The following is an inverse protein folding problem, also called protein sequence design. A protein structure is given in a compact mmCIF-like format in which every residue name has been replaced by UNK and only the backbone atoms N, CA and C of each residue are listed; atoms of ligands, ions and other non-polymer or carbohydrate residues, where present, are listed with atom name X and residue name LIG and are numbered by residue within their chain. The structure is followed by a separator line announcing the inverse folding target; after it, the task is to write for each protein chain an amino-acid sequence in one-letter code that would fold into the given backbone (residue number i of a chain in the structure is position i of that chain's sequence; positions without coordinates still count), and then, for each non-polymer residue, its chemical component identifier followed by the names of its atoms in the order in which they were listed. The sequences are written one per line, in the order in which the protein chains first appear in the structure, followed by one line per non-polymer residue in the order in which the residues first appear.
data_IF_233661628869
#
_entry.id   IF_233661628869
#
_cell.length_a   1.000
_cell.length_b   1.000
_cell.length_c   1.000
_cell.angle_alpha   90.00
_cell.angle_beta   90.00
_cell.angle_gamma   90.00
#
_symmetry.space_group_name_H-M   'P 1'
#
loop_
_entity.id
_entity.type
_entity.pdbx_description
1 polymer ?
#
# COMPACT_ATOMS: atom_id res chain seq x y z
N UNK A 1 44.93 28.88 -40.14
CA UNK A 1 44.91 27.67 -39.02
C UNK A 1 43.29 27.36 -39.06
N UNK A 2 43.23 25.94 -39.80
CA UNK A 2 41.72 25.27 -39.62
C UNK A 2 40.67 25.79 -38.86
N UNK A 3 40.09 25.76 -39.07
CA UNK A 3 38.55 26.03 -37.33
C UNK A 3 38.22 24.71 -37.52
N UNK A 4 38.62 24.00 -36.25
CA UNK A 4 38.75 23.19 -35.57
C UNK A 4 37.17 22.16 -35.60
N UNK A 5 36.41 21.55 -36.22
CA UNK A 5 35.35 21.23 -36.21
C UNK A 5 34.50 20.81 -34.63
N UNK A 6 33.68 21.39 -34.91
CA UNK A 6 32.11 21.49 -33.98
C UNK A 6 31.46 20.64 -33.81
N UNK A 7 32.29 19.09 -33.46
CA UNK A 7 31.21 17.68 -33.74
C UNK A 7 30.25 18.05 -33.43
N UNK A 8 29.41 17.74 -34.39
CA UNK A 8 27.78 18.24 -34.49
C UNK A 8 27.18 18.13 -33.50
N UNK A 9 26.34 18.62 -32.77
CA UNK A 9 24.81 18.66 -32.00
C UNK A 9 23.95 18.09 -32.96
N UNK A 10 23.57 17.15 -32.58
CA UNK A 10 21.82 16.91 -33.09
C UNK A 10 20.81 17.87 -33.42
N UNK A 11 20.89 18.48 -34.38
CA UNK A 11 19.63 19.58 -34.76
C UNK A 11 18.18 19.06 -33.59
N UNK A 12 17.31 20.34 -33.67
CA UNK A 12 15.92 19.86 -32.85
C UNK A 12 14.98 19.21 -32.90
N UNK A 13 14.80 19.35 -34.55
CA UNK A 13 14.31 18.35 -35.58
C UNK A 13 14.65 16.87 -35.53
N UNK A 14 15.92 16.49 -35.64
CA UNK A 14 16.32 14.60 -35.21
C UNK A 14 16.11 15.06 -34.04
N UNK A 15 16.42 15.03 -32.82
CA UNK A 15 15.90 15.09 -31.18
C UNK A 15 14.49 15.03 -31.24
N UNK A 16 13.63 15.70 -31.88
CA UNK A 16 12.12 15.34 -31.47
C UNK A 16 11.69 13.83 -32.37
N UNK A 17 12.44 13.68 -33.68
CA UNK A 17 12.23 12.69 -34.64
C UNK A 17 12.22 11.44 -33.60
N UNK A 18 13.75 11.64 -32.73
CA UNK A 18 14.22 10.32 -31.87
C UNK A 18 12.93 10.02 -30.67
N UNK A 19 12.23 11.15 -30.25
CA UNK A 19 11.65 11.02 -29.11
C UNK A 19 10.18 10.40 -29.96
N UNK A 20 9.88 10.80 -30.75
CA UNK A 20 8.74 10.53 -31.36
C UNK A 20 8.59 8.79 -32.04
N UNK A 21 9.69 8.40 -32.38
CA UNK A 21 10.49 7.12 -32.60
C UNK A 21 10.10 6.24 -31.40
N UNK A 22 10.75 6.70 -29.90
CA UNK A 22 10.87 6.58 -28.83
C UNK A 22 9.20 6.34 -27.72
N UNK A 23 8.38 7.02 -28.27
CA UNK A 23 6.75 7.09 -27.91
C UNK A 23 5.92 6.41 -28.49
N UNK A 24 6.35 6.12 -30.03
CA UNK A 24 5.69 5.01 -30.55
C UNK A 24 6.04 3.85 -30.28
N UNK A 25 6.79 3.33 -29.97
CA UNK A 25 7.80 2.02 -28.85
C UNK A 25 7.29 1.78 -27.70
N UNK A 26 6.94 3.22 -26.74
CA UNK A 26 6.46 2.81 -25.79
C UNK A 26 4.78 2.75 -25.91
N UNK A 27 4.29 3.02 -26.53
CA UNK A 27 2.71 2.64 -27.26
C UNK A 27 2.45 1.45 -27.39
N UNK A 28 3.51 0.82 -28.44
CA UNK A 28 3.29 -0.47 -28.93
C UNK A 28 3.73 -1.42 -27.87
N UNK A 29 4.50 -1.42 -26.76
CA UNK A 29 4.72 -2.30 -25.57
C UNK A 29 4.13 -1.96 -24.44
N UNK A 30 2.96 -1.58 -25.00
CA UNK A 30 1.93 -1.19 -24.04
C UNK A 30 0.70 -1.93 -24.51
N UNK A 31 0.63 -2.18 -25.81
CA UNK A 31 -0.21 -2.27 -26.51
C UNK A 31 0.01 -4.11 -26.23
N UNK A 32 1.13 -4.35 -26.39
CA UNK A 32 1.58 -5.97 -26.39
C UNK A 32 1.53 -6.83 -24.74
N UNK A 33 1.76 -5.99 -23.71
CA UNK A 33 1.57 -5.73 -22.36
C UNK A 33 -0.10 -6.17 -22.66
N UNK A 34 -0.87 -5.79 -23.25
CA UNK A 34 -2.43 -5.64 -22.92
C UNK A 34 -3.24 -6.79 -23.64
N UNK A 35 -2.12 -7.52 -24.75
CA UNK A 35 -2.24 -9.34 -25.54
C UNK A 35 -2.53 -10.02 -24.21
N UNK A 36 -0.96 -9.54 -23.66
CA UNK A 36 0.12 -10.91 -22.55
C UNK A 36 -1.58 -10.70 -21.46
N UNK A 37 -1.89 -9.79 -21.42
CA UNK A 37 -3.60 -9.78 -20.04
C UNK A 37 -4.15 -10.33 -20.28
N UNK A 38 -4.86 -10.28 -21.88
CA UNK A 38 -6.26 -10.66 -22.51
C UNK A 38 -5.73 -12.14 -22.57
N UNK A 39 -4.65 -12.83 -22.90
CA UNK A 39 -4.59 -14.57 -22.66
C UNK A 39 -4.09 -14.70 -21.37
N UNK A 40 -4.08 -14.26 -20.32
CA UNK A 40 -4.10 -14.56 -18.87
C UNK A 40 -5.77 -14.94 -18.37
N UNK A 41 -6.57 -13.60 -18.47
CA UNK A 41 -7.76 -13.72 -18.52
C UNK A 41 -8.44 -14.82 -18.91
N UNK A 42 -8.19 -14.96 -20.63
CA UNK A 42 -8.99 -16.45 -21.32
C UNK A 42 -8.31 -17.58 -20.95
N UNK A 43 -7.37 -17.86 -20.11
CA UNK A 43 -6.34 -19.07 -19.61
C UNK A 43 -6.96 -19.25 -17.84
N UNK A 44 -7.17 -18.08 -17.33
CA UNK A 44 -7.21 -18.21 -15.69
C UNK A 44 -8.74 -18.65 -15.51
N UNK A 45 -9.79 -18.15 -16.71
CA UNK A 45 -11.51 -18.19 -16.37
C UNK A 45 -11.52 -17.42 -15.21
N UNK A 46 -12.73 -17.33 -14.78
CA UNK A 46 -13.88 -16.45 -13.61
C UNK A 46 -13.51 -17.49 -12.39
N UNK A 47 -12.18 -17.83 -12.37
CA UNK A 47 -12.63 -18.91 -10.38
C UNK A 47 -11.55 -17.84 -9.72
N UNK A 48 -10.90 -16.93 -9.67
CA UNK A 48 -10.19 -16.32 -8.54
C UNK A 48 -11.29 -15.91 -7.76
N UNK A 49 -11.17 -16.89 -6.30
CA UNK A 49 -12.15 -16.00 -5.50
C UNK A 49 -10.93 -15.04 -5.13
N UNK A 50 -11.23 -13.65 -4.80
CA UNK A 50 -10.70 -12.38 -3.87
C UNK A 50 -10.07 -11.71 -4.74
N UNK A 51 -9.41 -10.69 -4.31
CA UNK A 51 -8.95 -9.15 -5.12
C UNK A 51 -7.87 -9.42 -5.76
N UNK A 52 -8.19 -9.07 -7.07
CA UNK A 52 -7.59 -9.60 -7.94
C UNK A 52 -5.79 -8.48 -8.08
N UNK A 53 -5.60 -7.68 -6.38
CA UNK A 53 -4.44 -7.13 -6.12
C UNK A 53 -3.38 -7.94 -5.85
N UNK A 54 -2.02 -8.12 -6.21
CA UNK A 54 -1.32 -8.96 -6.09
C UNK A 54 -0.04 -8.00 -4.81
N UNK A 55 -0.41 -7.77 -3.48
CA UNK A 55 0.18 -6.87 -2.98
C UNK A 55 2.32 -6.75 -3.00
N UNK A 56 2.38 -7.83 -2.72
CA UNK A 56 4.06 -8.30 -2.67
C UNK A 56 4.42 -8.09 -3.84
N UNK A 57 3.62 -8.73 -5.41
CA UNK A 57 4.22 -8.82 -6.34
C UNK A 57 4.62 -7.06 -6.78
N UNK A 58 3.83 -6.14 -6.79
CA UNK A 58 3.87 -4.90 -6.61
C UNK A 58 5.09 -4.35 -5.87
N UNK A 59 5.02 -4.47 -4.74
CA UNK A 59 5.91 -4.39 -4.36
C UNK A 59 7.25 -4.57 -4.38
N UNK A 60 7.72 -5.67 -4.63
CA UNK A 60 9.41 -6.52 -5.06
C UNK A 60 8.97 -5.68 -6.48
N UNK A 61 8.43 -5.38 -7.53
CA UNK A 61 7.85 -4.84 -8.56
C UNK A 61 8.46 -2.97 -8.53
N UNK A 62 8.07 -2.36 -7.57
CA UNK A 62 8.72 -1.17 -7.40
C UNK A 62 9.87 -0.58 -6.75
N UNK A 63 10.39 -2.18 -5.69
CA UNK A 63 11.94 -1.98 -5.29
C UNK A 63 12.86 -2.32 -6.43
N UNK A 64 12.48 -3.05 -7.51
CA UNK A 64 13.44 -3.22 -8.51
C UNK A 64 13.14 -1.75 -9.38
N UNK A 65 12.32 -1.42 -9.81
CA UNK A 65 12.11 -0.22 -10.18
C UNK A 65 12.85 1.06 -9.84
N UNK A 66 12.83 0.96 -8.28
CA UNK A 66 14.15 1.99 -7.85
C UNK A 66 15.64 1.63 -7.83
N UNK A 67 15.70 0.49 -7.71
CA UNK A 67 16.84 -0.07 -7.69
C UNK A 67 17.94 0.38 -9.46
N UNK A 68 16.92 -0.38 -10.44
CA UNK A 68 17.51 0.37 -11.54
C UNK A 68 17.25 1.84 -12.12
N UNK A 69 16.92 2.65 -10.91
CA UNK A 69 16.64 3.90 -11.87
C UNK A 69 17.53 4.99 -11.83
N UNK A 70 18.11 5.44 -13.24
CA UNK A 70 18.69 6.29 -13.69
C UNK A 70 18.39 7.89 -14.17
N UNK A 71 19.66 8.67 -14.32
CA UNK A 71 18.85 9.55 -15.23
C UNK A 71 18.44 10.88 -14.59
N UNK A 72 17.65 11.81 -15.40
CA UNK A 72 17.05 13.02 -15.49
C UNK A 72 15.63 12.83 -14.89
N UNK A 73 15.07 11.55 -15.10
CA UNK A 73 13.55 11.84 -15.20
C UNK A 73 13.21 11.13 -13.60
N UNK A 74 12.52 12.10 -13.12
CA UNK A 74 12.08 11.94 -11.58
C UNK A 74 11.14 10.94 -11.29
N UNK A 75 11.67 10.11 -9.80
CA UNK A 75 11.71 8.79 -10.19
C UNK A 75 9.52 8.32 -9.60
N UNK A 76 9.46 9.96 -8.68
CA UNK A 76 7.96 9.72 -8.94
C UNK A 76 7.28 9.51 -9.81
N UNK A 77 7.60 10.16 -11.05
CA UNK A 77 6.77 9.91 -12.43
C UNK A 77 7.15 8.46 -12.68
N UNK A 78 8.26 8.13 -12.82
CA UNK A 78 8.36 6.25 -13.44
C UNK A 78 7.24 5.80 -12.28
N UNK A 79 7.63 5.88 -11.00
CA UNK A 79 6.45 4.89 -10.46
C UNK A 79 5.02 5.10 -9.77
N UNK A 80 4.53 6.50 -10.51
CA UNK A 80 3.20 7.36 -10.71
C UNK A 80 2.44 5.99 -11.56
N UNK A 81 3.51 5.86 -13.30
CA UNK A 81 3.18 5.94 -14.84
C UNK A 81 2.98 4.09 -14.29
N UNK A 82 3.69 3.56 -13.50
CA UNK A 82 3.95 1.88 -13.26
C UNK A 82 2.84 1.67 -12.46
N UNK A 83 2.27 2.15 -11.29
CA UNK A 83 1.46 2.14 -10.40
C UNK A 83 0.08 2.29 -10.96
N UNK A 84 -0.15 3.53 -12.31
CA UNK A 84 -1.28 3.57 -13.18
C UNK A 84 -1.50 2.40 -14.07
N UNK A 85 -0.14 1.91 -14.82
CA UNK A 85 -0.74 0.73 -15.57
C UNK A 85 -0.82 -0.35 -14.69
N UNK A 86 -0.38 -0.96 -13.86
CA UNK A 86 -0.54 -2.01 -12.98
C UNK A 86 -2.13 -2.09 -12.61
N UNK A 87 -2.70 -0.82 -11.79
CA UNK A 87 -3.77 -0.84 -11.45
C UNK A 87 -4.86 -1.25 -12.54
N UNK A 88 -4.68 -0.41 -13.43
CA UNK A 88 -5.49 -0.54 -15.25
C UNK A 88 -5.15 -2.02 -15.28
N UNK A 89 -4.29 -2.19 -15.31
CA UNK A 89 -4.72 -3.98 -16.12
C UNK A 89 -5.27 -5.35 -14.79
N UNK A 90 -5.16 -4.55 -13.78
CA UNK A 90 -5.80 -5.13 -12.30
C UNK A 90 -7.51 -5.07 -12.75
N UNK A 91 -7.37 -3.49 -12.93
CA UNK A 91 -9.06 -3.74 -13.26
C UNK A 91 -9.53 -4.34 -14.90
N UNK A 92 -9.02 -4.02 -15.72
CA UNK A 92 -9.61 -5.06 -16.60
C UNK A 92 -9.32 -6.51 -16.22
N UNK A 93 -8.66 -7.08 -15.62
CA UNK A 93 -8.99 -8.49 -14.91
C UNK A 93 -10.29 -8.90 -14.18
N UNK A 94 -10.33 -7.74 -13.17
CA UNK A 94 -11.55 -8.17 -12.61
C UNK A 94 -11.68 -6.47 -11.65
N UNK A 95 -12.59 -5.93 -12.67
CA UNK A 95 -13.14 -4.69 -12.05
C UNK A 95 -13.45 -4.76 -10.84
N UNK A 96 -13.40 -3.70 -9.68
CA UNK A 96 -13.20 -3.46 -8.53
C UNK A 96 -13.10 -1.98 -8.35
N UNK A 97 -13.57 -1.78 -6.77
CA UNK A 97 -13.37 -0.39 -6.44
C UNK A 97 -12.22 0.68 -5.62
N UNK A 98 -12.13 1.56 -5.30
CA UNK A 98 -11.40 1.87 -4.19
C UNK A 98 -11.78 2.27 -2.82
N UNK A 99 -12.21 2.07 -2.21
CA UNK A 99 -12.86 2.82 -1.28
C UNK A 99 -12.03 3.42 -0.23
N UNK A 100 -12.08 5.10 -0.14
CA UNK A 100 -10.90 5.29 0.83
C UNK A 100 -11.69 6.60 2.11
N UNK A 101 -11.15 6.76 3.23
CA UNK A 101 -11.51 7.34 4.08
C UNK A 101 -10.69 8.60 4.41
N UNK A 102 -11.76 9.99 4.03
CA UNK A 102 -11.82 11.20 3.95
C UNK A 102 -11.44 11.79 5.13
N UNK A 103 -11.01 11.02 6.49
CA UNK A 103 -11.17 11.48 7.71
C UNK A 103 -10.04 12.37 8.33
N UNK A 104 -9.23 11.42 7.37
CA UNK A 104 -7.52 12.44 7.00
C UNK A 104 -7.32 13.66 6.74
N UNK A 105 -8.21 14.24 5.78
CA UNK A 105 -8.21 15.48 4.54
C UNK A 105 -8.97 14.61 3.74
N UNK A 106 -9.09 15.15 2.61
CA UNK A 106 -9.93 14.81 1.64
C UNK A 106 -8.86 14.69 0.17
N UNK A 107 -7.63 15.54 0.37
CA UNK A 107 -6.54 15.80 -1.00
C UNK A 107 -5.91 15.02 -0.81
N UNK A 108 -5.26 14.73 0.83
CA UNK A 108 -4.17 13.72 1.20
C UNK A 108 -4.74 11.85 0.89
N UNK A 109 -6.03 11.77 0.83
CA UNK A 109 -6.37 10.58 0.63
C UNK A 109 -6.84 10.40 -0.88
N UNK A 110 -7.18 11.51 -1.73
CA UNK A 110 -7.44 11.50 -2.91
C UNK A 110 -6.20 10.98 -3.82
N UNK A 111 -5.15 12.17 -3.06
CA UNK A 111 -3.65 11.83 -4.05
C UNK A 111 -3.16 10.65 -3.47
N UNK A 112 -3.17 10.12 -2.94
CA UNK A 112 -2.80 8.97 -2.57
C UNK A 112 -3.52 7.57 -3.40
N UNK A 113 -5.02 7.97 -3.24
CA UNK A 113 -5.68 7.08 -4.22
C UNK A 113 -5.14 7.23 -5.49
N UNK A 114 -5.18 8.35 -6.38
CA UNK A 114 -5.05 8.54 -8.02
C UNK A 114 -3.41 8.36 -8.19
N UNK A 115 -2.54 8.73 -7.26
CA UNK A 115 -0.90 8.19 -7.16
C UNK A 115 -1.13 6.95 -7.44
N UNK A 116 -1.71 5.95 -6.53
CA UNK A 116 -1.83 4.27 -6.40
C UNK A 116 -2.44 3.68 -7.61
N UNK A 117 -3.73 4.07 -8.15
CA UNK A 117 -5.18 3.58 -9.38
C UNK A 117 -4.80 4.37 -10.01
N UNK A 118 -4.65 5.41 -10.38
CA UNK A 118 -5.08 6.32 -11.51
C UNK A 118 -6.59 6.55 -11.47
N UNK A 119 -7.05 6.92 -12.52
CA UNK A 119 -8.64 7.64 -12.94
C UNK A 119 -9.26 5.93 -13.30
N UNK A 120 -8.96 5.07 -13.87
CA UNK A 120 -9.41 3.96 -14.43
C UNK A 120 -10.26 3.60 -13.50
N UNK A 121 -9.71 3.11 -12.40
CA UNK A 121 -10.57 2.48 -10.91
C UNK A 121 -11.22 3.45 -10.19
N UNK A 122 -12.62 3.04 -10.22
CA UNK A 122 -13.54 3.64 -9.39
C UNK A 122 -12.93 4.23 -7.46
N UNK A 123 -13.02 5.31 -7.40
CA UNK A 123 -12.95 6.18 -6.04
C UNK A 123 -14.59 6.37 -5.60
N UNK A 124 -14.39 5.42 -3.94
CA UNK A 124 -15.73 5.77 -3.63
C UNK A 124 -15.28 6.51 -2.32
N UNK A 125 -15.66 7.93 -2.00
CA UNK A 125 -14.96 8.48 -0.79
C UNK A 125 -16.13 7.86 0.30
N UNK A 126 -15.51 7.58 1.85
CA UNK A 126 -16.15 7.48 3.37
C UNK A 126 -15.80 8.47 4.19
N UNK A 127 -16.57 8.76 4.82
CA UNK A 127 -16.20 9.38 6.04
C UNK A 127 -15.94 8.45 7.25
N UNK A 128 -14.59 7.89 7.06
CA UNK A 128 -14.03 7.22 8.33
C UNK A 128 -13.84 5.41 7.96
N UNK A 129 -12.93 4.62 8.44
CA UNK A 129 -12.52 3.43 7.82
C UNK A 129 -13.47 2.34 8.07
N UNK A 130 -14.40 2.36 9.14
CA UNK A 130 -15.64 1.60 9.35
C UNK A 130 -16.45 1.59 7.91
N UNK A 131 -16.50 2.45 7.50
CA UNK A 131 -17.34 2.19 6.58
C UNK A 131 -17.13 1.96 5.37
N UNK A 132 -16.01 2.31 4.89
CA UNK A 132 -15.03 1.69 3.81
C UNK A 132 -14.68 0.40 4.09
N UNK A 133 -14.54 -0.46 5.18
CA UNK A 133 -14.27 -1.72 5.23
C UNK A 133 -15.43 -2.68 5.37
N UNK A 134 -16.74 -2.10 5.44
CA UNK A 134 -17.77 -2.37 5.37
C UNK A 134 -18.25 -2.89 4.10
N UNK A 135 -17.83 -1.85 3.53
CA UNK A 135 -17.94 -2.23 1.92
C UNK A 135 -16.95 -2.78 1.14
N UNK A 136 -15.97 -3.05 1.65
CA UNK A 136 -14.94 -4.36 1.26
C UNK A 136 -15.47 -5.49 1.70
N UNK A 137 -16.22 -5.22 2.90
CA UNK A 137 -16.83 -6.91 3.62
C UNK A 137 -17.64 -7.38 2.66
N UNK A 138 -18.47 -6.41 2.21
CA UNK A 138 -19.65 -7.13 1.15
C UNK A 138 -19.40 -7.04 -0.10
N UNK A 139 -17.83 -7.09 -0.42
CA UNK A 139 -17.60 -6.82 -1.97
C UNK A 139 -16.55 -8.50 -2.04
N UNK A 140 -16.46 -8.46 -3.34
CA UNK A 140 -15.79 -9.92 -3.54
C UNK A 140 -14.29 -9.70 -4.18
N UNK A 141 -13.88 -8.12 -3.85
CA UNK A 141 -12.64 -7.77 -4.57
C UNK A 141 -12.44 -6.33 -4.44
N UNK A 142 -13.11 -5.30 -3.68
CA UNK A 142 -12.94 -4.01 -3.47
C UNK A 142 -11.61 -4.03 -2.78
N UNK A 143 -11.53 -2.76 -2.57
CA UNK A 143 -10.18 -2.13 -1.87
C UNK A 143 -10.93 -0.93 -1.00
N UNK A 144 -10.19 -1.52 0.81
CA UNK A 144 -10.55 0.05 1.52
C UNK A 144 -8.63 0.68 1.31
N UNK A 145 -8.75 1.82 1.35
CA UNK A 145 -7.75 2.58 2.14
C UNK A 145 -7.97 3.42 2.96
N UNK A 146 -7.42 2.75 4.38
CA UNK A 146 -7.51 3.63 5.36
C UNK A 146 -6.10 3.73 5.98
N UNK A 147 -6.10 4.66 6.69
CA UNK A 147 -4.83 5.81 7.44
C UNK A 147 -4.40 4.99 8.07
N UNK A 148 -2.62 4.22 8.04
CA UNK A 148 -1.79 3.68 8.77
C UNK A 148 -1.12 4.44 9.72
N UNK A 149 -2.17 5.68 10.20
CA UNK A 149 -1.46 6.36 11.56
C UNK A 149 -3.03 6.31 12.19
N UNK A 150 -2.68 7.07 13.51
CA UNK A 150 -3.70 7.21 14.95
C UNK A 150 -4.08 8.75 14.26
N UNK A 151 -5.38 8.58 14.02
CA UNK A 151 -6.41 9.95 14.03
C UNK A 151 -7.39 9.60 14.82
N UNK A 152 -7.77 10.65 15.53
CA UNK A 152 -8.35 11.59 16.45
C UNK A 152 -9.98 11.05 15.94
N UNK A 153 -11.04 10.28 17.04
CA UNK A 153 -12.08 9.85 17.03
C UNK A 153 -12.11 8.52 15.91
N UNK A 154 -11.44 7.86 14.94
CA UNK A 154 -11.42 6.55 14.07
C UNK A 154 -12.05 5.54 15.10
N UNK A 155 -11.66 5.51 16.29
CA UNK A 155 -12.02 4.08 17.29
C UNK A 155 -10.62 2.93 16.82
N UNK A 156 -10.88 1.95 17.48
CA UNK A 156 -10.41 1.02 16.82
C UNK A 156 -10.89 -0.35 15.30
N UNK A 157 -10.84 0.67 14.07
CA UNK A 157 -11.52 -0.07 13.26
C UNK A 157 -10.86 -1.20 13.16
N UNK A 158 -9.78 -1.54 13.13
CA UNK A 158 -9.33 -3.16 12.85
C UNK A 158 -9.65 -4.26 13.42
N UNK A 159 -10.57 -3.74 14.56
CA UNK A 159 -11.47 -4.52 15.47
C UNK A 159 -12.20 -5.55 14.52
N UNK A 160 -12.80 -4.87 13.34
CA UNK A 160 -13.69 -5.37 12.12
C UNK A 160 -12.79 -6.46 10.88
N UNK A 161 -11.58 -6.55 11.76
CA UNK A 161 -10.79 -7.33 10.55
C UNK A 161 -9.83 -8.48 11.20
N UNK A 162 -10.55 -8.68 12.68
CA UNK A 162 -9.81 -9.97 13.53
C UNK A 162 -10.90 -10.92 13.13
N UNK A 163 -11.84 -11.32 12.33
CA UNK A 163 -12.81 -12.63 12.56
C UNK A 163 -11.99 -13.48 10.98
N UNK A 164 -12.36 -14.60 10.82
CA UNK A 164 -11.54 -15.46 10.03
C UNK A 164 -11.77 -15.40 8.87
N UNK A 165 -12.91 -14.90 8.59
CA UNK A 165 -13.14 -14.82 6.93
C UNK A 165 -13.53 -12.92 7.00
N UNK A 166 -13.25 -12.11 7.78
CA UNK A 166 -12.63 -10.89 7.45
C UNK A 166 -11.77 -10.12 6.53
N UNK A 167 -12.33 -9.00 5.83
CA UNK A 167 -11.14 -8.51 5.52
C UNK A 167 -9.68 -8.67 6.12
N UNK A 168 -8.60 -8.59 5.41
CA UNK A 168 -7.48 -8.12 6.13
C UNK A 168 -6.65 -7.18 5.62
N UNK A 169 -5.67 -6.45 6.41
CA UNK A 169 -4.79 -5.37 5.76
C UNK A 169 -3.59 -6.56 4.78
N UNK A 170 -3.37 -5.93 3.33
CA UNK A 170 -3.14 -6.60 2.84
C UNK A 170 -1.58 -6.14 1.46
N UNK A 171 -1.77 -4.65 2.55
CA UNK A 171 -0.33 -3.90 1.71
C UNK A 171 -0.87 -2.72 2.91
N UNK A 172 0.60 -1.92 2.57
CA UNK A 172 1.28 -0.74 3.19
C UNK A 172 1.60 -0.02 2.27
N UNK A 173 0.89 1.34 1.50
CA UNK A 173 1.48 2.30 0.71
C UNK A 173 2.03 3.93 1.54
N UNK A 174 2.77 4.42 0.61
CA UNK A 174 3.44 4.15 -0.75
C UNK A 174 4.67 2.82 -0.34
N UNK A 175 4.82 2.07 -2.07
CA UNK A 175 5.81 1.37 -1.23
C UNK A 175 7.12 1.86 -0.97
N UNK A 176 7.37 2.78 -1.75
CA UNK A 176 8.83 3.66 -1.97
C UNK A 176 8.63 4.79 -0.92
N UNK A 177 9.18 4.56 0.29
CA UNK A 177 9.30 5.94 1.11
C UNK A 177 9.94 6.41 0.74
N UNK A 178 9.37 7.76 0.72
CA UNK A 178 10.88 8.97 0.42
C UNK A 178 10.05 10.51 0.93
N UNK A 179 10.84 11.26 1.66
CA UNK A 179 10.51 12.62 1.75
C UNK A 179 9.77 13.29 1.62
N UNK A 180 9.86 13.15 -0.05
CA UNK A 180 9.37 14.43 -1.84
C UNK A 180 8.35 13.20 -1.85
N UNK A 181 7.59 12.07 -1.49
CA UNK A 181 6.81 11.29 -1.80
C UNK A 181 5.30 12.04 -2.28
N UNK A 182 4.57 12.66 -3.41
CA UNK A 182 3.29 13.21 -3.42
C UNK A 182 2.12 12.44 -3.30
N UNK A 183 2.39 11.09 -2.67
CA UNK A 183 1.39 10.62 -2.17
C UNK A 183 1.55 10.08 -0.56
N UNK A 184 2.22 11.36 0.19
CA UNK A 184 2.66 10.92 1.33
C UNK A 184 2.14 10.03 1.97
N UNK A 185 0.68 9.95 2.36
CA UNK A 185 -0.09 9.54 3.48
C UNK A 185 0.21 8.60 3.32
N UNK A 186 0.84 7.71 4.79
CA UNK A 186 0.47 6.35 4.85
C UNK A 186 -0.58 5.56 4.83
N UNK A 187 -1.02 5.09 3.82
CA UNK A 187 -2.26 3.72 3.97
C UNK A 187 -1.89 2.54 4.17
N UNK A 188 -3.06 1.86 4.77
CA UNK A 188 -3.46 0.22 5.10
C UNK A 188 -4.33 0.17 3.48
N UNK A 189 -3.67 -0.65 2.61
CA UNK A 189 -5.02 -1.40 2.13
C UNK A 189 -5.53 -2.37 2.41
N UNK A 190 -6.83 -2.91 2.35
CA UNK A 190 -7.94 -3.79 3.18
C UNK A 190 -8.07 -3.97 2.03
N UNK A 191 -8.30 -6.03 2.09
CA UNK A 191 -9.07 -6.51 0.94
C UNK A 191 -9.31 -8.42 1.75
N UNK A 192 -10.25 -8.85 0.81
CA UNK A 192 -10.39 -10.40 1.27
C UNK A 192 -9.22 -10.82 0.55
N UNK A 193 -8.29 -11.58 1.53
CA UNK A 193 -7.13 -11.95 0.95
C UNK A 193 -7.51 -13.44 -0.13
N UNK A 194 -6.28 -12.99 -1.13
CA UNK A 194 -6.33 -14.31 -2.04
C UNK A 194 -5.54 -15.38 -1.22
N UNK A 195 -5.56 -16.72 -1.64
CA UNK A 195 -4.69 -17.65 -0.61
C UNK A 195 -3.32 -17.58 -1.36
N UNK A 196 -2.63 -16.62 -2.21
CA UNK A 196 -1.51 -16.25 -2.95
C UNK A 196 -0.88 -15.10 -1.98
N UNK A 197 -1.74 -14.05 -1.85
CA UNK A 197 -1.58 -12.31 -1.81
C UNK A 197 -0.41 -12.25 -0.49
N UNK A 198 -0.22 -13.18 0.49
CA UNK A 198 0.28 -12.62 1.51
C UNK A 198 1.99 -11.87 1.78
N UNK A 199 2.00 -10.60 1.81
CA UNK A 199 3.51 -10.12 1.64
C UNK A 199 3.49 -10.26 3.43
N UNK A 200 4.18 -11.42 3.68
CA UNK A 200 4.25 -11.95 5.02
C UNK A 200 5.91 -11.47 5.91
N UNK A 201 6.68 -9.91 5.32
CA UNK A 201 7.39 -9.37 5.56
C UNK A 201 7.25 -8.67 7.38
N UNK A 202 5.92 -7.88 6.83
CA UNK A 202 5.58 -7.54 8.30
C UNK A 202 3.98 -8.09 8.83
N UNK A 203 3.81 -9.04 9.73
CA UNK A 203 2.54 -9.05 10.67
C UNK A 203 1.71 -8.52 11.42
N UNK A 204 0.63 -7.94 11.01
CA UNK A 204 -0.09 -6.59 11.77
C UNK A 204 -1.00 -7.35 12.82
N UNK A 205 -1.21 -7.10 13.72
CA UNK A 205 -2.26 -7.93 15.01
C UNK A 205 -2.89 -6.53 15.63
N UNK A 206 -3.98 -7.32 15.83
CA UNK A 206 -4.95 -6.40 16.73
C UNK A 206 -4.48 -6.81 18.33
N UNK A 207 -4.48 -6.32 19.03
CA UNK A 207 -4.14 -6.50 20.50
C UNK A 207 -4.63 -5.89 21.30
N UNK A 208 -5.44 -6.71 22.15
CA UNK A 208 -6.64 -5.42 23.54
C UNK A 208 -5.47 -6.01 24.93
N UNK A 209 -5.00 -4.91 25.66
CA UNK A 209 -4.79 -4.85 26.99
C UNK A 209 -5.18 -3.88 27.89
N UNK A 210 -4.58 -4.19 28.78
CA UNK A 210 -4.93 -3.42 29.98
C UNK A 210 -3.64 -2.83 31.10
N UNK A 211 -3.60 -1.79 31.56
CA UNK A 211 -2.20 -1.16 31.88
C UNK A 211 -1.79 -0.43 30.93
N UNK A 212 -2.37 0.20 29.71
CA UNK A 212 -1.55 0.83 28.70
C UNK A 212 -1.19 2.06 28.88
N UNK A 213 -0.28 2.41 29.14
CA UNK A 213 0.81 3.79 29.42
C UNK A 213 2.03 3.99 29.44
N UNK A 214 2.67 4.88 29.37
CA UNK A 214 4.00 5.27 28.82
C UNK A 214 5.23 4.38 28.69
N UNK A 215 4.89 3.57 30.29
CA UNK A 215 5.86 2.43 30.11
C UNK A 215 5.77 1.49 29.21
N UNK A 216 4.48 0.76 28.66
CA UNK A 216 4.40 0.46 28.14
C UNK A 216 4.82 0.80 26.41
N UNK A 217 4.10 2.08 26.08
CA UNK A 217 4.58 2.32 25.00
C UNK A 217 5.85 2.38 24.55
N UNK A 218 6.66 3.10 25.61
CA UNK A 218 7.81 3.33 25.23
C UNK A 218 9.11 1.98 25.00
N UNK A 219 8.38 0.84 25.88
CA UNK A 219 8.99 -0.19 25.60
C UNK A 219 8.67 -0.69 24.32
N UNK A 220 7.21 -0.61 23.62
CA UNK A 220 6.81 -1.12 22.39
C UNK A 220 7.66 -0.11 21.58
N UNK A 221 7.86 0.94 21.14
CA UNK A 221 8.61 1.64 20.48
C UNK A 221 9.68 1.47 19.80
N UNK A 222 10.81 0.83 19.87
CA UNK A 222 11.53 0.13 19.39
C UNK A 222 11.36 -1.32 18.50
N UNK A 223 10.57 -2.13 18.82
CA UNK A 223 10.37 -3.12 18.21
C UNK A 223 9.04 -3.67 17.70
N UNK A 224 8.44 -2.13 17.14
CA UNK A 224 6.87 -2.64 16.20
C UNK A 224 6.59 -0.98 15.93
N UNK A 225 6.43 -0.78 15.23
CA UNK A 225 5.17 0.10 15.23
C UNK A 225 3.52 -0.20 15.52
N UNK A 226 3.26 0.98 16.32
CA UNK A 226 2.04 0.94 16.74
C UNK A 226 1.05 1.81 16.92
N UNK A 227 -0.18 1.77 16.65
CA UNK A 227 -1.43 2.43 16.93
C UNK A 227 -2.39 2.33 17.72
N UNK A 228 -2.43 3.48 18.84
CA UNK A 228 -3.22 2.81 20.24
C UNK A 228 -4.21 3.55 19.95
N UNK A 229 -5.86 2.93 20.53
CA UNK A 229 -6.87 3.50 20.74
C UNK A 229 -7.69 3.28 22.28
N UNK A 230 -7.20 4.01 23.35
CA UNK A 230 -7.46 3.80 24.64
C UNK A 230 -9.01 3.62 24.95
N UNK A 231 -8.82 3.35 25.87
CA UNK A 231 -10.25 2.95 26.32
C UNK A 231 -10.94 3.95 27.21
N UNK A 232 -11.58 5.05 27.05
CA UNK A 232 -12.16 6.12 27.21
C UNK A 232 -12.42 6.39 28.90
N UNK A 233 -12.50 4.52 29.18
CA UNK A 233 -13.17 4.69 31.17
C UNK A 233 -11.92 3.81 31.72
N UNK A 234 -10.76 3.30 31.14
CA UNK A 234 -10.28 2.38 31.75
C UNK A 234 -8.78 2.64 31.29
N UNK A 235 -7.82 1.81 32.37
CA UNK A 235 -6.61 1.47 31.39
C UNK A 235 -6.33 0.37 30.40
N UNK A 236 -7.46 0.41 29.41
CA UNK A 236 -7.82 -0.27 28.27
C UNK A 236 -6.74 0.66 27.13
N UNK A 237 -6.89 -0.49 26.32
CA UNK A 237 -6.41 0.11 24.74
C UNK A 237 -6.69 -1.05 23.74
N UNK A 238 -7.17 -0.95 22.52
CA UNK A 238 -6.82 -1.38 21.41
C UNK A 238 -5.78 -1.09 20.40
N UNK A 239 -5.05 -1.76 20.98
CA UNK A 239 -3.50 -2.13 19.82
C UNK A 239 -3.47 -2.33 18.44
N UNK A 240 -3.27 -1.89 17.42
CA UNK A 240 -3.43 -2.24 16.08
C UNK A 240 -1.33 -2.34 15.75
N UNK A 241 -0.58 -3.52 16.03
CA UNK A 241 0.71 -3.77 16.18
C UNK A 241 1.21 -4.28 15.15
N UNK A 242 2.61 -3.72 13.68
CA UNK A 242 2.80 -3.81 13.14
C UNK A 242 3.95 -4.29 13.62
N UNK A 243 3.83 -5.91 13.38
CA UNK A 243 5.25 -6.78 13.86
C UNK A 243 6.29 -6.82 12.57
N UNK A 244 8.05 -5.90 12.67
CA UNK A 244 8.42 -6.63 11.89
C UNK A 244 9.00 -8.22 11.35
N UNK A 245 9.32 -8.28 10.26
CA UNK A 245 10.44 -9.45 10.11
C UNK A 245 11.58 -9.52 11.42
N UNK A 246 12.02 -10.94 11.63
CA UNK A 246 12.51 -11.40 13.25
C UNK A 246 12.10 -10.98 14.63
N UNK A 247 10.82 -10.36 14.51
CA UNK A 247 10.37 -10.19 15.68
C UNK A 247 8.90 -11.25 15.99
N UNK A 248 8.52 -11.65 16.94
CA UNK A 248 7.05 -12.17 17.27
C UNK A 248 5.86 -11.27 17.87
N UNK A 249 5.03 -11.34 17.66
CA UNK A 249 4.03 -11.00 18.40
C UNK A 249 4.14 -11.98 19.91
N UNK A 250 4.61 -12.77 20.53
CA UNK A 250 4.69 -13.33 21.41
C UNK A 250 5.89 -12.50 22.16
N UNK A 251 6.80 -11.89 21.90
CA UNK A 251 8.22 -11.31 21.97
C UNK A 251 7.20 -9.72 22.44
N UNK A 252 6.60 -9.48 21.71
CA UNK A 252 5.61 -8.16 21.98
C UNK A 252 4.75 -8.26 23.24
N UNK A 253 3.81 -9.28 23.02
CA UNK A 253 3.27 -9.17 24.36
C UNK A 253 3.67 -9.24 25.62
N UNK A 254 4.95 -10.47 25.58
CA UNK A 254 5.72 -10.72 26.77
C UNK A 254 6.50 -8.87 27.53
N UNK A 255 7.16 -8.39 25.99
CA UNK A 255 7.74 -7.11 26.60
C UNK A 255 6.26 -5.98 27.11
N UNK A 256 5.47 -6.35 26.86
CA UNK A 256 3.83 -5.05 27.26
C UNK A 256 3.61 -5.55 28.51
N UNK A 257 3.72 -7.15 28.70
CA UNK A 257 3.78 -8.06 30.18
C UNK A 257 4.76 -7.35 30.94
N UNK A 258 6.01 -7.44 30.80
CA UNK A 258 7.10 -6.91 31.68
C UNK A 258 7.19 -5.37 31.79
N UNK A 259 6.46 -4.30 31.17
CA UNK A 259 6.05 -3.34 31.43
C UNK A 259 5.14 -2.91 32.30
N UNK A 260 4.07 -3.74 32.46
CA UNK A 260 2.90 -3.67 33.83
C UNK A 260 1.72 -4.02 33.25
N UNK A 261 1.73 -3.73 31.81
CA UNK A 261 0.60 -4.22 31.15
C UNK A 261 -0.30 -5.53 31.12
N UNK A 262 -1.44 -5.86 30.68
CA UNK A 262 -1.94 -7.35 30.76
C UNK A 262 -2.25 -7.35 29.36
N UNK A 263 -2.20 -8.78 28.79
CA UNK A 263 -2.92 -9.08 27.25
C UNK A 263 -3.97 -9.46 27.51
N UNK A 264 -5.53 -8.86 26.81
CA UNK A 264 -6.79 -10.02 26.61
C UNK A 264 -6.86 -10.62 25.63
N UNK A 265 -6.47 -10.28 24.56
CA UNK A 265 -6.59 -10.81 23.56
C UNK A 265 -5.36 -10.52 22.06
N UNK A 266 -5.19 -11.65 21.07
CA UNK A 266 -4.49 -11.27 20.04
C UNK A 266 -4.96 -11.80 18.83
N UNK A 267 -5.21 -10.92 17.73
CA UNK A 267 -5.78 -11.75 16.71
C UNK A 267 -4.95 -11.05 15.07
N UNK A 268 -4.95 -12.01 14.28
CA UNK A 268 -3.86 -11.74 12.97
C UNK A 268 -4.77 -10.45 12.32
N UNK A 269 -4.65 -9.26 11.93
CA UNK A 269 -5.68 -8.71 11.02
C UNK A 269 -4.94 -8.43 9.60
N UNK A 270 -3.75 -8.83 9.39
CA UNK A 270 -3.23 -9.25 8.29
C UNK A 270 -1.44 -8.99 8.09
N UNK A 271 -1.43 -8.35 6.45
CA UNK A 271 0.43 -8.34 6.88
C UNK A 271 0.26 -7.33 5.36
N UNK A 272 1.69 -7.02 5.34
CA UNK A 272 2.58 -6.10 4.46
C UNK A 272 3.67 -6.07 4.10
N UNK A 273 4.14 -5.92 2.98
CA UNK A 273 5.93 -5.84 2.62
C UNK A 273 6.41 -4.73 3.14
N UNK A 274 7.91 -4.92 3.85
CA UNK A 274 8.42 -4.19 4.58
C UNK A 274 8.51 -2.65 3.67
N UNK A 275 8.89 -1.45 4.26
CA UNK A 275 8.58 -0.31 3.47
C UNK A 275 10.30 -0.43 2.89
N UNK A 276 10.34 0.08 1.66
CA UNK A 276 11.59 0.36 0.86
C UNK A 276 11.73 1.77 0.86
N UNK A 277 12.65 2.70 1.94
CA UNK A 277 13.32 3.17 1.91
C UNK A 277 14.23 3.79 1.17
N UNK A 278 13.97 5.39 0.79
CA UNK A 278 15.24 5.79 -0.63
C UNK A 278 15.56 6.52 0.33
N UNK A 279 17.12 7.07 0.80
CA UNK A 279 17.62 8.55 0.98
C UNK A 279 17.57 9.28 -0.18
N UNK A 280 17.53 10.21 0.18
CA UNK A 280 17.78 11.24 -1.11
C UNK A 280 19.49 11.32 -1.60
#
# INVERSE_FOLDING_TARGET
MPKQAQKDAPSLTALRAEIDRIDASMHALLIERSEIIANLIAVKGTQESGSAFRPAREASMMRKLVERHRGILPLDTVESIWRVIIATFTYVQAPYSVHGDLSVGEAAMRDSVRFHFGFTVPFVPHIGAVGAIAAVAASKGDLALVPATSVAGSGAWWASLEGESAPKIIARLPFVERPDHPASLPVFAISHPAADAVAAEVEVFSVRVSGWGAAAARTLAPLAEVIAEPDGAFDGAALLISVPQGQTVAAITDALVKAGASVRSTALVGSHATRYTVAR
#
